data_IF_746535870338
#
_entry.id   IF_746535870338
#
_cell.length_a   1.000
_cell.length_b   1.000
_cell.length_c   1.000
_cell.angle_alpha   90.00
_cell.angle_beta   90.00
_cell.angle_gamma   90.00
#
_symmetry.space_group_name_H-M   'P 1'
#
loop_
_entity.id
_entity.type
_entity.pdbx_description
1 polymer ?
#
# COMPACT_ATOMS: atom_id res chain seq x y z
N UNK A 1 10.95 -26.69 15.38
CA UNK A 1 9.11 -26.30 14.75
C UNK A 1 9.37 -25.02 14.54
N UNK A 2 9.45 -23.69 13.41
CA UNK A 2 8.88 -22.45 13.61
C UNK A 2 7.50 -22.88 13.33
N UNK A 3 6.59 -22.20 14.15
CA UNK A 3 4.95 -22.09 14.09
C UNK A 3 4.80 -21.49 13.38
N UNK A 4 3.33 -21.16 12.13
CA UNK A 4 2.69 -20.42 11.21
C UNK A 4 3.51 -18.79 11.78
N UNK A 5 4.49 -18.32 10.33
CA UNK A 5 4.54 -16.74 10.50
C UNK A 5 3.65 -16.04 10.22
N UNK A 6 2.78 -15.68 11.41
CA UNK A 6 2.06 -14.64 10.77
C UNK A 6 2.19 -13.32 10.68
N UNK A 7 2.12 -12.81 9.68
CA UNK A 7 2.55 -11.27 10.48
C UNK A 7 1.56 -10.63 11.21
N UNK A 8 2.41 -9.27 11.42
CA UNK A 8 2.45 -8.68 12.43
C UNK A 8 0.98 -7.46 12.12
N UNK A 9 -0.23 -8.01 12.98
CA UNK A 9 -1.61 -7.21 13.30
C UNK A 9 -1.50 -5.96 13.41
N UNK A 10 -2.18 -4.99 12.53
CA UNK A 10 -2.04 -3.61 13.06
C UNK A 10 -0.62 -2.47 13.01
N UNK A 11 -0.12 -3.48 12.29
CA UNK A 11 0.85 -2.77 11.43
C UNK A 11 0.76 -2.12 10.27
N UNK A 12 1.45 -0.55 10.23
CA UNK A 12 1.54 -0.02 9.02
C UNK A 12 2.71 0.30 8.90
N UNK A 13 3.39 0.32 8.28
CA UNK A 13 5.00 0.72 7.64
C UNK A 13 5.26 1.30 6.18
N UNK A 14 6.60 2.17 6.75
CA UNK A 14 6.85 2.49 5.04
C UNK A 14 5.85 3.32 3.92
N UNK A 15 5.67 4.03 4.66
CA UNK A 15 4.06 5.22 3.85
C UNK A 15 4.87 5.83 2.73
N UNK A 16 4.86 6.01 1.25
CA UNK A 16 4.95 6.74 0.41
C UNK A 16 3.82 7.58 -0.27
N UNK A 17 3.87 9.12 -0.66
CA UNK A 17 2.78 9.66 -0.46
C UNK A 17 2.81 11.04 -1.84
N UNK A 18 1.83 11.24 -2.58
CA UNK A 18 1.81 12.12 -3.60
C UNK A 18 0.55 12.57 -3.36
N UNK A 19 0.83 14.01 -3.97
CA UNK A 19 -0.12 15.47 -4.07
C UNK A 19 -0.70 15.60 -5.83
N UNK A 20 -1.46 15.92 -5.90
CA UNK A 20 -1.54 15.99 -7.39
C UNK A 20 -1.03 17.44 -7.48
N UNK A 21 -0.49 17.79 -8.84
CA UNK A 21 -0.32 18.43 -9.40
C UNK A 21 -0.94 19.73 -10.03
N UNK A 22 -1.98 19.26 -9.92
CA UNK A 22 -3.09 19.75 -10.56
C UNK A 22 -4.24 20.70 -9.56
N UNK A 23 -4.56 19.83 -8.72
CA UNK A 23 -4.92 19.87 -7.48
C UNK A 23 -4.45 19.54 -6.31
N UNK A 24 -3.96 20.19 -5.15
CA UNK A 24 -3.00 19.96 -3.56
C UNK A 24 -3.64 19.26 -2.89
N UNK A 25 -5.25 19.44 -3.37
CA UNK A 25 -6.66 19.05 -1.89
C UNK A 25 -7.11 17.18 -2.26
N UNK A 26 -6.06 16.64 -3.47
CA UNK A 26 -5.96 15.59 -3.78
C UNK A 26 -4.79 14.53 -3.43
N UNK A 27 -5.11 14.03 -2.03
CA UNK A 27 -3.83 13.17 -2.10
C UNK A 27 -3.93 12.26 -1.89
N UNK A 28 -2.60 11.04 -2.70
CA UNK A 28 -2.72 9.82 -2.30
C UNK A 28 -1.44 9.56 -1.48
N UNK A 29 -1.67 8.57 -0.56
CA UNK A 29 -0.86 7.72 0.28
C UNK A 29 -0.99 6.08 0.22
N UNK A 30 0.07 5.67 -0.10
CA UNK A 30 0.40 4.13 0.18
C UNK A 30 1.42 3.64 1.04
N UNK A 31 1.25 2.22 1.75
CA UNK A 31 1.82 2.04 2.39
C UNK A 31 1.91 0.19 2.54
N UNK A 32 2.95 -0.60 3.41
CA UNK A 32 2.39 -1.50 3.96
C UNK A 32 1.86 -2.09 5.04
N UNK A 33 1.34 -2.84 5.04
CA UNK A 33 0.06 -3.86 6.29
C UNK A 33 0.30 -4.98 6.30
N UNK A 34 0.34 -5.24 7.45
CA UNK A 34 0.55 -6.73 8.39
C UNK A 34 2.24 -7.08 7.99
N UNK A 35 2.88 -6.62 8.49
CA UNK A 35 4.57 -6.54 8.35
C UNK A 35 4.78 -7.81 8.46
N UNK A 36 5.76 -8.92 8.24
CA UNK A 36 6.73 -9.95 8.20
C UNK A 36 7.62 -9.42 9.29
N UNK A 37 8.11 -10.40 9.85
CA UNK A 37 9.28 -9.79 10.68
C UNK A 37 10.85 -10.34 9.37
N UNK A 38 10.58 -10.89 8.40
CA UNK A 38 11.77 -11.68 7.80
C UNK A 38 11.87 -10.52 6.17
N UNK A 39 10.61 -10.32 5.49
CA UNK A 39 9.99 -9.50 4.55
C UNK A 39 8.54 -9.17 3.83
N UNK A 40 8.66 -8.13 3.47
CA UNK A 40 7.55 -7.46 2.83
C UNK A 40 5.53 -7.86 4.02
N UNK A 41 4.72 -7.50 3.20
CA UNK A 41 3.61 -7.40 4.04
C UNK A 41 2.21 -8.34 3.85
N UNK A 42 1.34 -8.64 4.47
CA UNK A 42 0.36 -9.23 4.03
C UNK A 42 -0.76 -8.80 3.34
N UNK A 43 -0.60 -7.40 3.04
CA UNK A 43 -1.60 -6.77 2.16
C UNK A 43 -1.40 -5.21 2.05
N UNK A 44 -0.25 -4.67 1.30
CA UNK A 44 -0.23 -3.08 0.71
C UNK A 44 -1.01 -2.54 0.39
N UNK A 45 -1.87 -1.18 0.77
CA UNK A 45 -2.39 -0.50 1.16
C UNK A 45 -2.68 1.10 0.20
N UNK A 46 -3.51 1.90 0.40
CA UNK A 46 -3.49 3.15 -0.08
C UNK A 46 -4.99 3.84 1.03
N UNK A 47 -4.57 4.93 0.89
CA UNK A 47 -5.59 6.09 1.21
C UNK A 47 -5.49 7.05 0.62
N UNK A 48 -6.74 7.64 0.52
CA UNK A 48 -6.82 9.11 -0.51
C UNK A 48 -7.52 9.83 0.10
N UNK A 49 -6.94 11.16 -0.32
CA UNK A 49 -7.93 11.81 0.46
C UNK A 49 -7.91 12.91 -0.57
N UNK A 50 -9.72 14.23 -0.52
CA UNK A 50 -9.88 14.92 -1.69
C UNK A 50 -10.29 16.34 -0.82
N UNK A 51 -9.34 16.66 0.39
CA UNK A 51 -9.88 17.82 1.37
C UNK A 51 -8.72 17.94 1.87
N UNK A 52 -7.30 17.54 0.97
CA UNK A 52 -5.78 18.58 1.67
C UNK A 52 -5.30 17.85 2.98
N UNK A 53 -6.15 16.12 3.05
CA UNK A 53 -5.78 15.15 4.72
C UNK A 53 -6.28 15.65 5.42
N UNK A 54 -7.65 16.13 5.14
CA UNK A 54 -8.67 16.28 6.68
C UNK A 54 -9.50 15.16 7.09
N UNK A 55 -9.70 14.25 5.62
CA UNK A 55 -10.40 12.84 5.75
C UNK A 55 -10.21 12.67 4.86
N UNK A 56 -9.66 10.48 5.14
CA UNK A 56 -9.19 9.89 3.95
C UNK A 56 -10.10 8.37 3.69
N UNK A 57 -10.23 8.28 2.50
CA UNK A 57 -10.41 6.79 1.95
C UNK A 57 -9.66 6.17 1.85
N UNK A 58 -9.76 4.75 2.59
CA UNK A 58 -8.64 4.01 2.36
C UNK A 58 -8.98 2.25 2.28
N UNK A 59 -8.08 1.83 1.19
CA UNK A 59 -8.35 0.18 1.33
C UNK A 59 -7.17 -0.36 0.83
N UNK A 60 -6.88 -1.69 0.99
CA UNK A 60 -5.87 -2.61 0.44
C UNK A 60 -5.91 -2.43 -1.12
N UNK A 61 -4.82 -2.89 -1.75
CA UNK A 61 -4.58 -2.67 -3.15
C UNK A 61 -5.15 -4.64 -3.86
N UNK A 62 -5.98 -4.68 -4.38
CA UNK A 62 -6.46 -5.18 -4.71
C UNK A 62 -5.91 -6.54 -6.00
N UNK A 63 -6.16 -7.76 -5.92
CA UNK A 63 -5.63 -8.61 -6.58
C UNK A 63 -3.93 -9.05 -6.32
N UNK A 64 -3.44 -8.53 -5.67
CA UNK A 64 -1.87 -8.42 -5.58
C UNK A 64 -1.28 -9.61 -4.33
N UNK A 65 -1.79 -9.69 -3.35
CA UNK A 65 -1.33 -10.57 -2.56
C UNK A 65 -2.88 -12.15 -2.34
N UNK A 66 -2.32 -13.07 -1.88
CA UNK A 66 -3.21 -13.56 -1.24
C UNK A 66 -4.26 -13.59 -0.35
N UNK A 67 -3.91 -12.28 0.67
CA UNK A 67 -5.07 -11.67 1.42
C UNK A 67 -5.89 -10.92 0.64
N UNK A 68 -5.49 -10.43 -0.20
CA UNK A 68 -6.06 -9.25 -1.15
C UNK A 68 -6.85 -9.96 -2.35
N UNK A 69 -6.53 -11.13 -2.70
CA UNK A 69 -7.07 -12.31 -3.75
C UNK A 69 -6.35 -12.32 -4.85
N UNK A 70 -4.46 -11.59 -4.88
CA UNK A 70 -4.46 -11.96 -5.67
C UNK A 70 -3.03 -13.56 -5.46
N UNK A 71 -2.10 -13.21 -6.71
CA UNK A 71 -1.20 -14.98 -6.57
C UNK A 71 0.19 -14.87 -5.54
N UNK A 72 0.54 -13.48 -4.98
CA UNK A 72 1.88 -13.33 -4.00
C UNK A 72 1.48 -13.65 -3.05
N UNK A 73 2.38 -14.06 -2.15
CA UNK A 73 2.27 -14.28 -0.75
C UNK A 73 2.41 -12.69 0.17
N UNK A 74 3.18 -12.02 -0.65
CA UNK A 74 3.22 -10.82 0.12
C UNK A 74 4.07 -9.96 -0.56
N UNK A 75 3.78 -8.35 -0.23
CA UNK A 75 4.58 -7.27 -1.08
C UNK A 75 5.09 -6.26 -0.08
N UNK A 76 6.15 -5.44 -0.67
CA UNK A 76 6.81 -4.40 -0.18
C UNK A 76 6.97 -2.93 -1.23
N UNK A 77 7.53 -1.98 -0.52
CA UNK A 77 8.04 -0.84 -1.19
C UNK A 77 6.88 -0.45 -1.89
N UNK A 78 6.13 -0.22 -1.57
CA UNK A 78 4.98 0.89 -1.87
C UNK A 78 4.99 2.15 -2.73
N UNK A 79 5.53 2.29 -4.29
CA UNK A 79 5.92 3.91 -4.06
C UNK A 79 4.32 4.44 -4.62
N UNK A 80 3.54 5.76 -4.66
CA UNK A 80 2.67 5.83 -5.53
C UNK A 80 3.31 7.75 -6.59
N UNK A 81 2.89 7.55 -7.48
CA UNK A 81 2.85 8.49 -7.96
C UNK A 81 1.53 9.16 -8.83
N UNK A 82 1.77 10.37 -9.24
CA UNK A 82 0.74 11.06 -9.75
C UNK A 82 0.56 11.61 -11.07
N UNK A 83 -0.09 11.28 -12.15
CA UNK A 83 0.92 12.11 -13.32
C UNK A 83 0.44 13.16 -13.74
N UNK A 84 0.37 14.10 -14.77
CA UNK A 84 0.44 15.26 -14.95
C UNK A 84 -1.76 15.38 -14.76
N UNK A 85 -2.20 14.33 -16.04
CA UNK A 85 -3.42 14.26 -16.13
C UNK A 85 -4.13 13.96 -14.66
N UNK A 86 -3.79 13.46 -13.40
CA UNK A 86 -4.77 12.93 -12.41
C UNK A 86 -4.77 11.46 -12.24
N UNK A 87 -3.74 10.64 -13.66
CA UNK A 87 -3.83 9.65 -13.25
C UNK A 87 -2.82 9.26 -11.89
N UNK A 88 -3.31 7.90 -11.08
CA UNK A 88 -2.69 7.51 -10.10
C UNK A 88 -1.63 6.02 -10.35
N UNK A 89 -0.78 6.23 -10.13
CA UNK A 89 -0.05 4.63 -10.15
C UNK A 89 1.33 4.41 -9.27
N UNK A 90 0.24 3.36 -8.10
CA UNK A 90 1.01 2.76 -7.46
C UNK A 90 1.99 1.30 -7.88
N UNK A 91 3.17 0.89 -7.34
CA UNK A 91 4.16 -0.08 -7.75
C UNK A 91 4.60 -0.56 -6.50
N UNK A 92 4.75 -2.03 -6.34
CA UNK A 92 5.22 -2.88 -4.97
C UNK A 92 6.25 -3.77 -5.85
N UNK A 93 7.66 -3.97 -4.03
CA UNK A 93 7.98 -5.22 -4.86
C UNK A 93 7.17 -6.64 -3.98
N UNK A 94 6.66 -7.31 -5.76
CA UNK A 94 6.22 -8.46 -5.10
C UNK A 94 6.96 -9.51 -4.26
N UNK A 95 6.71 -10.05 -3.52
CA UNK A 95 7.33 -11.32 -2.93
C UNK A 95 6.95 -12.48 -2.87
N UNK A 96 6.95 -13.90 -3.43
CA UNK A 96 6.84 -15.02 -3.49
C UNK A 96 7.77 -15.83 -4.43
N UNK A 97 7.65 -16.70 -4.46
CA UNK A 97 8.81 -18.38 -5.62
C UNK A 97 7.41 -17.88 -6.45
#
# INVERSE_FOLDING_TARGET
MRGPRSGQRDTQVEPDIATDPNDPSTIVAVFQQGRFRDAGSAAPGYATSHDGGDTWTTASLPNLTVATGGRWDRASDPVVAIGPRGAVYAQTLVLGD
#
